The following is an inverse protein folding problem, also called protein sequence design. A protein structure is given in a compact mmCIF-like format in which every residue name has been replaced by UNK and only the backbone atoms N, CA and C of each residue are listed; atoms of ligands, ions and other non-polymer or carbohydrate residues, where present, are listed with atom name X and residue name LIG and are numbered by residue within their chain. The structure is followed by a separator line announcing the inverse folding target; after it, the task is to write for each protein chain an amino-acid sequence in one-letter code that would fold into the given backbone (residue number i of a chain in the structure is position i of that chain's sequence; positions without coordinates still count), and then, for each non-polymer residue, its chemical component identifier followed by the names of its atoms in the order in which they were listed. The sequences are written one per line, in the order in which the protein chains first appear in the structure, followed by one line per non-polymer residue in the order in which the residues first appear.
data_IF_587818314777
#
_entry.id   IF_587818314777
#
_cell.length_a   1.000
_cell.length_b   1.000
_cell.length_c   1.000
_cell.angle_alpha   90.00
_cell.angle_beta   90.00
_cell.angle_gamma   90.00
#
_symmetry.space_group_name_H-M   'P 1'
#
loop_
_entity.id
_entity.type
_entity.pdbx_description
1 polymer ?
#
# COMPACT_ATOMS: atom_id res chain seq x y z
N UNK A 1 24.35 3.08 4.68
CA UNK A 1 23.28 2.46 3.52
C UNK A 1 22.45 1.22 4.17
N UNK A 2 21.59 1.50 3.54
CA UNK A 2 20.47 0.09 4.41
C UNK A 2 20.61 -1.24 4.19
N UNK A 3 21.02 -1.63 2.81
CA UNK A 3 22.16 -2.97 2.21
C UNK A 3 23.16 -3.37 2.32
N UNK A 4 23.97 -4.32 2.03
CA UNK A 4 25.01 -4.83 2.10
C UNK A 4 24.48 -5.40 0.16
N UNK A 5 25.97 -4.18 -0.33
CA UNK A 5 26.18 -4.60 -2.06
C UNK A 5 25.91 -5.44 -3.14
N UNK A 6 25.81 -6.84 -2.45
CA UNK A 6 25.22 -8.09 -3.07
C UNK A 6 23.99 -8.53 -2.94
N UNK A 7 22.82 -7.79 -2.14
CA UNK A 7 21.83 -8.37 -2.31
C UNK A 7 20.63 -6.73 -2.58
N UNK A 8 21.33 -5.85 -3.28
CA UNK A 8 20.62 -4.16 -3.41
C UNK A 8 19.72 -4.81 -4.07
N UNK A 9 20.71 -5.39 -5.57
CA UNK A 9 19.35 -5.76 -6.94
C UNK A 9 17.91 -6.42 -6.42
N UNK A 10 18.40 -7.78 -5.52
CA UNK A 10 17.40 -8.19 -5.18
C UNK A 10 16.59 -7.60 -4.03
N UNK A 11 16.42 -6.70 -3.32
CA UNK A 11 15.97 -5.95 -2.96
C UNK A 11 15.02 -4.67 -3.41
N UNK A 12 15.85 -4.41 -4.43
CA UNK A 12 14.89 -3.32 -5.80
C UNK A 12 13.98 -4.39 -6.25
N UNK A 13 14.20 -5.46 -6.95
CA UNK A 13 13.21 -6.35 -7.54
C UNK A 13 12.02 -6.71 -6.16
N UNK A 14 12.61 -6.73 -4.97
CA UNK A 14 11.58 -7.22 -4.03
C UNK A 14 10.59 -5.76 -3.72
N UNK A 15 10.77 -5.07 -3.92
CA UNK A 15 10.48 -3.08 -3.38
C UNK A 15 9.41 -2.87 -5.27
N UNK A 16 9.78 -3.78 -6.05
CA UNK A 16 8.73 -3.67 -7.26
C UNK A 16 7.67 -4.56 -7.17
N UNK A 17 7.96 -5.97 -6.54
CA UNK A 17 6.97 -7.15 -6.46
C UNK A 17 6.36 -7.10 -5.40
N UNK A 18 6.64 -6.94 -4.28
CA UNK A 18 5.20 -6.35 -2.82
C UNK A 18 4.17 -5.39 -3.69
N UNK A 19 4.32 -4.53 -4.32
CA UNK A 19 3.63 -3.46 -5.26
C UNK A 19 2.60 -3.93 -6.29
N UNK A 20 3.55 -4.60 -6.78
CA UNK A 20 2.86 -5.39 -8.20
C UNK A 20 1.67 -6.61 -7.89
N UNK A 21 2.02 -7.58 -6.62
CA UNK A 21 1.45 -8.28 -6.48
C UNK A 21 0.01 -8.04 -5.66
N UNK A 22 -0.05 -6.73 -5.21
CA UNK A 22 -1.22 -5.89 -4.48
C UNK A 22 -2.29 -4.94 -5.38
N UNK A 23 -1.20 -4.73 -6.53
CA UNK A 23 -2.41 -3.66 -7.52
C UNK A 23 -3.41 -3.97 -8.13
N UNK A 24 -3.54 -5.02 -8.64
CA UNK A 24 -4.69 -6.17 -9.24
C UNK A 24 -5.48 -6.62 -8.40
N UNK A 25 -5.35 -7.26 -7.44
CA UNK A 25 -6.71 -7.90 -6.04
C UNK A 25 -7.04 -6.84 -5.59
N UNK A 26 -6.39 -5.59 -5.28
CA UNK A 26 -7.22 -4.58 -4.45
C UNK A 26 -7.58 -3.89 -5.07
N UNK A 27 -7.71 -3.66 -6.87
CA UNK A 27 -8.88 -2.88 -7.69
C UNK A 27 -9.71 -3.94 -7.65
N UNK A 28 -9.98 -4.84 -8.22
CA UNK A 28 -11.02 -6.09 -7.38
C UNK A 28 -11.88 -5.87 -6.09
N UNK A 29 -10.95 -6.14 -4.86
CA UNK A 29 -11.55 -6.52 -3.76
C UNK A 29 -12.34 -5.46 -3.34
N UNK A 30 -11.57 -3.76 -3.66
CA UNK A 30 -12.75 -2.31 -4.15
C UNK A 30 -13.78 -2.32 -4.61
N UNK A 31 -13.87 -2.58 -5.33
CA UNK A 31 -15.00 -2.78 -6.71
C UNK A 31 -15.67 -4.04 -5.96
N UNK A 32 -15.71 -5.31 -5.32
CA UNK A 32 -16.65 -5.66 -4.58
C UNK A 32 -16.77 -5.48 -3.19
N UNK A 33 -16.82 -4.31 -2.72
CA UNK A 33 -16.93 -4.08 -1.49
C UNK A 33 -17.84 -2.45 -2.24
N UNK A 34 -17.84 -1.93 -3.01
CA UNK A 34 -18.76 -0.92 -3.39
C UNK A 34 -20.10 -1.31 -4.11
N UNK A 35 -20.13 -2.40 -5.08
CA UNK A 35 -21.06 -3.36 -5.08
C UNK A 35 -21.48 -3.90 -3.92
N UNK A 36 -20.88 -4.53 -2.92
CA UNK A 36 -21.81 -5.19 -1.60
C UNK A 36 -22.51 -4.01 -0.51
N UNK A 37 -21.87 -2.12 -1.07
CA UNK A 37 -22.44 -1.27 -0.35
C UNK A 37 -23.83 -0.85 -1.09
N UNK A 38 -23.38 -0.43 -2.44
CA UNK A 38 -24.57 -0.53 -3.50
C UNK A 38 -25.79 -1.51 -3.01
N UNK A 39 -25.52 -2.82 -3.36
CA UNK A 39 -26.17 -4.28 -3.34
C UNK A 39 -26.82 -4.18 -4.64
N UNK A 40 -28.65 -4.03 -4.45
CA UNK A 40 -28.86 -4.18 -5.85
C UNK A 40 -29.68 -3.12 -6.57
N UNK A 41 -29.29 -1.66 -5.49
CA UNK A 41 -29.67 -0.57 -6.29
C UNK A 41 -29.23 0.35 -7.08
N UNK A 42 -30.18 0.45 -8.59
CA UNK A 42 -29.54 0.84 -10.02
C UNK A 42 -29.79 2.33 -9.73
N UNK A 43 -30.26 2.81 -8.52
CA UNK A 43 -30.21 4.45 -8.28
C UNK A 43 -28.89 5.16 -8.91
N UNK A 44 -29.01 6.27 -9.11
CA UNK A 44 -27.31 6.95 -9.45
C UNK A 44 -27.09 7.48 -8.19
N UNK A 45 -27.59 7.70 -7.17
CA UNK A 45 -28.01 8.41 -6.22
C UNK A 45 -27.27 6.99 -5.21
N UNK A 46 -27.24 6.28 -5.11
CA UNK A 46 -26.75 5.00 -4.24
C UNK A 46 -25.20 4.58 -4.84
N UNK A 47 -25.21 4.45 -6.43
CA UNK A 47 -23.99 4.37 -7.07
C UNK A 47 -23.46 4.92 -6.66
N UNK A 48 -23.76 6.76 -6.50
CA UNK A 48 -22.47 7.75 -5.85
C UNK A 48 -21.86 7.86 -4.77
N UNK A 49 -22.82 7.77 -3.68
CA UNK A 49 -22.96 7.11 -2.34
C UNK A 49 -21.75 5.85 -1.87
N UNK A 50 -21.86 5.12 -2.61
CA UNK A 50 -20.65 3.38 -2.72
C UNK A 50 -19.17 3.96 -2.87
N UNK A 51 -19.41 4.61 -4.41
CA UNK A 51 -18.19 5.49 -5.10
C UNK A 51 -17.45 6.40 -4.19
N UNK A 52 -18.13 7.25 -3.46
CA UNK A 52 -17.43 8.05 -2.49
C UNK A 52 -17.02 7.26 -0.72
N UNK A 53 -17.28 6.57 -0.66
CA UNK A 53 -17.13 5.45 0.60
C UNK A 53 -16.09 4.55 -0.01
N UNK A 54 -15.96 4.10 -1.47
CA UNK A 54 -15.09 3.64 -1.44
C UNK A 54 -13.76 4.76 -2.00
N UNK A 55 -13.67 5.92 -1.79
CA UNK A 55 -12.67 6.80 -2.23
C UNK A 55 -12.56 7.08 -0.25
N UNK A 56 -12.94 7.16 0.14
CA UNK A 56 -13.02 7.36 1.66
C UNK A 56 -11.46 6.79 2.32
N UNK A 57 -12.30 4.76 1.91
CA UNK A 57 -11.50 3.84 2.48
C UNK A 57 -10.05 4.10 1.92
N UNK A 58 -9.76 4.53 0.38
CA UNK A 58 -8.87 4.35 -0.17
C UNK A 58 -7.80 5.05 0.42
N UNK A 59 -8.50 6.42 0.95
CA UNK A 59 -7.96 7.89 0.90
C UNK A 59 -7.43 7.00 2.75
N UNK A 60 -7.84 6.48 3.36
CA UNK A 60 -7.79 5.98 4.59
C UNK A 60 -6.75 4.78 5.05
N UNK A 61 -6.56 3.83 3.58
CA UNK A 61 -5.17 3.35 3.56
C UNK A 61 -4.24 3.93 3.37
N UNK A 62 -4.47 5.47 2.27
CA UNK A 62 -2.98 6.20 1.63
C UNK A 62 -2.44 7.03 3.72
N UNK A 63 -3.57 7.15 4.10
CA UNK A 63 -3.10 7.44 5.31
C UNK A 63 -2.22 6.94 6.36
N UNK A 64 -2.95 5.15 6.29
CA UNK A 64 -2.03 4.48 6.86
C UNK A 64 -0.38 4.41 6.40
N UNK A 65 -0.18 4.20 5.18
CA UNK A 65 0.76 3.98 4.57
C UNK A 65 1.55 5.09 4.60
N UNK A 66 1.07 6.36 5.18
CA UNK A 66 2.09 7.30 5.10
C UNK A 66 2.48 7.27 6.69
N UNK A 67 1.54 6.62 7.60
CA UNK A 67 2.49 6.36 8.40
C UNK A 67 3.35 5.79 8.88
N UNK A 68 3.15 4.32 7.99
CA UNK A 68 4.51 3.46 7.74
C UNK A 68 5.42 4.25 7.19
N UNK A 69 5.27 4.92 5.94
CA UNK A 69 6.84 5.76 5.85
C UNK A 69 7.49 6.62 6.82
N UNK A 70 6.49 7.33 7.81
CA UNK A 70 7.06 7.98 8.54
C UNK A 70 7.91 7.22 9.88
N UNK A 71 7.29 5.81 10.42
CA UNK A 71 7.69 5.10 10.92
C UNK A 71 9.50 4.70 10.49
N UNK A 72 9.56 4.64 8.93
CA UNK A 72 10.67 3.85 8.35
C UNK A 72 11.87 5.52 8.88
N UNK A 73 11.20 6.60 8.40
CA UNK A 73 12.33 8.10 9.13
C UNK A 73 13.08 7.45 10.23
N UNK A 74 12.08 6.96 11.14
CA UNK A 74 12.95 7.37 12.82
C UNK A 74 14.03 5.64 12.89
N UNK A 75 13.39 4.42 11.77
CA UNK A 75 14.12 3.40 11.81
C UNK A 75 15.82 3.30 10.70
N UNK A 76 15.53 4.22 9.90
CA UNK A 76 17.06 4.48 9.08
C UNK A 76 18.21 4.66 9.33
N UNK A 77 18.40 5.07 10.52
CA UNK A 77 19.92 5.47 10.94
C UNK A 77 20.45 4.18 11.59
N UNK A 78 19.39 3.44 12.72
CA UNK A 78 19.70 2.24 13.06
C UNK A 78 20.23 1.36 12.26
N UNK A 79 19.07 0.83 10.89
CA UNK A 79 19.42 -0.15 9.63
C UNK A 79 20.48 0.36 9.03
N UNK A 80 21.17 1.94 8.65
CA UNK A 80 22.03 2.01 8.12
C UNK A 80 23.41 1.38 8.87
N UNK A 81 23.50 1.58 10.29
CA UNK A 81 24.74 1.01 11.15
C UNK A 81 24.93 -0.22 11.16
N UNK A 82 23.73 -1.12 11.04
CA UNK A 82 23.46 -2.57 11.36
C UNK A 82 23.68 -3.17 9.85
N UNK A 83 23.60 -2.05 8.55
CA UNK A 83 24.24 -2.96 7.31
C UNK A 83 25.60 -2.43 7.26
N UNK A 84 26.23 -1.18 7.51
CA UNK A 84 27.30 -1.70 8.16
C UNK A 84 28.68 -2.30 8.45
N UNK A 85 27.93 -3.09 9.85
CA UNK A 85 28.75 -3.73 10.55
C UNK A 85 28.28 -5.10 9.62
N UNK A 86 27.47 -5.40 8.73
CA UNK A 86 26.98 -6.68 8.23
C UNK A 86 28.27 -6.55 6.70
N UNK A 87 28.75 -5.66 6.58
CA UNK A 87 29.24 -4.96 4.83
C UNK A 87 30.66 -5.47 4.85
#
# INVERSE_FOLDING_TARGET
MILPSSSRASAVALSHLIPGINSIPSAQIMGMAMDAIRGDSTLPYDRFHAFQLGMFYSSSFMAASALCGFALIFFFPGDCEKAEEQG
#
